data_IF_572352684135
#
_entry.id   IF_572352684135
#
_cell.length_a   1.000
_cell.length_b   1.000
_cell.length_c   1.000
_cell.angle_alpha   90.00
_cell.angle_beta   90.00
_cell.angle_gamma   90.00
#
_symmetry.space_group_name_H-M   'P 1'
#
loop_
_entity.id
_entity.type
_entity.pdbx_description
1 polymer ?
#
# COMPACT_ATOMS: atom_id res chain seq x y z
N UNK A 1 12.53 13.10 15.96
CA UNK A 1 11.22 13.81 16.14
C UNK A 1 10.28 13.05 15.38
N UNK A 2 9.72 12.95 14.39
CA UNK A 2 9.17 12.45 13.35
C UNK A 2 8.86 11.07 13.59
N UNK A 3 10.01 10.01 13.79
CA UNK A 3 10.17 8.79 14.02
C UNK A 3 9.74 8.49 15.55
N UNK A 4 10.19 9.31 16.56
CA UNK A 4 9.31 8.67 17.64
C UNK A 4 8.14 9.48 17.67
N UNK A 5 7.59 10.05 17.03
CA UNK A 5 5.88 10.51 16.97
C UNK A 5 5.26 8.82 16.28
N UNK A 6 6.07 8.58 15.50
CA UNK A 6 4.97 7.56 14.25
C UNK A 6 5.03 6.27 15.32
N UNK A 7 6.23 5.96 16.41
CA UNK A 7 6.35 4.89 17.55
C UNK A 7 4.90 5.42 18.19
N UNK A 8 4.63 6.53 18.92
CA UNK A 8 3.47 6.64 19.63
C UNK A 8 1.84 6.31 18.94
N UNK A 9 1.89 6.84 17.94
CA UNK A 9 0.90 6.60 16.95
C UNK A 9 0.40 5.26 16.48
N UNK A 10 1.91 4.29 16.34
CA UNK A 10 1.45 2.82 16.39
C UNK A 10 0.83 2.22 17.58
N UNK A 11 1.38 2.42 18.71
CA UNK A 11 1.15 2.36 19.71
C UNK A 11 -0.49 2.74 20.64
N UNK A 12 -0.79 3.43 19.88
CA UNK A 12 -2.20 4.46 19.75
C UNK A 12 -3.16 3.82 19.03
N UNK A 13 -2.86 3.32 17.88
CA UNK A 13 -3.21 2.35 17.09
C UNK A 13 -3.48 0.88 17.82
N UNK A 14 -2.81 0.38 18.23
CA UNK A 14 -2.89 -0.82 18.63
C UNK A 14 -3.92 -0.67 20.09
N UNK A 15 -3.86 0.13 20.74
CA UNK A 15 -4.20 0.19 21.79
C UNK A 15 -6.29 0.67 20.88
N UNK A 16 -6.36 1.08 20.08
CA UNK A 16 -7.31 1.02 19.62
C UNK A 16 -7.94 3.11 19.72
N UNK A 17 -7.03 3.70 20.30
CA UNK A 17 -7.30 5.18 20.47
C UNK A 17 -7.31 5.91 19.33
N UNK A 18 -6.17 5.50 17.87
CA UNK A 18 -6.59 6.03 16.99
C UNK A 18 -7.08 4.53 15.42
N UNK A 19 -6.91 5.49 14.45
CA UNK A 19 -7.07 4.73 13.44
C UNK A 19 -5.48 5.31 12.77
N UNK A 20 -4.84 4.30 12.31
CA UNK A 20 -3.06 4.69 11.61
C UNK A 20 -3.27 3.90 10.07
N UNK A 21 -3.30 4.92 9.40
CA UNK A 21 -2.86 4.18 7.79
C UNK A 21 -1.90 4.34 7.27
N UNK A 22 -0.88 3.51 6.84
CA UNK A 22 -0.09 3.68 5.70
C UNK A 22 -0.32 3.82 4.24
N UNK A 23 -0.26 4.72 3.46
CA UNK A 23 -0.64 4.83 2.45
C UNK A 23 0.35 5.03 1.51
N UNK A 24 0.46 4.53 -0.17
CA UNK A 24 1.73 4.35 -1.12
C UNK A 24 1.29 3.97 -2.13
N UNK A 25 1.83 3.81 -3.13
CA UNK A 25 1.77 2.48 -4.37
C UNK A 25 2.18 2.15 -4.72
N UNK A 26 2.03 1.19 -5.27
CA UNK A 26 2.72 -0.25 -5.94
C UNK A 26 2.28 -0.52 -7.29
N UNK A 27 3.49 -0.66 -8.59
CA UNK A 27 3.69 -1.26 -9.36
C UNK A 27 3.73 -3.48 -9.38
N UNK A 28 3.17 -3.70 -10.24
CA UNK A 28 2.67 -5.14 -10.55
C UNK A 28 3.46 -5.14 -11.89
N UNK A 29 4.16 -5.87 -12.04
CA UNK A 29 4.76 -6.55 -13.82
C UNK A 29 3.68 -8.10 -13.62
N UNK A 30 3.47 -7.94 -15.15
CA UNK A 30 2.93 -9.57 -15.05
C UNK A 30 4.25 -10.06 -14.58
N UNK A 31 5.26 -9.90 -15.70
CA UNK A 31 6.85 -10.89 -15.24
C UNK A 31 7.02 -10.63 -13.70
N UNK A 32 7.53 -11.61 -13.05
CA UNK A 32 8.24 -11.41 -11.52
C UNK A 32 9.02 -11.05 -11.67
N UNK A 33 9.64 -10.00 -10.70
CA UNK A 33 10.78 -10.04 -10.32
C UNK A 33 11.90 -11.01 -10.55
N UNK A 34 12.64 -10.83 -10.62
CA UNK A 34 14.11 -11.66 -10.76
C UNK A 34 14.36 -12.23 -9.17
N UNK A 35 14.61 -13.49 -8.80
CA UNK A 35 15.12 -13.60 -7.50
C UNK A 35 15.58 -14.97 -7.62
N UNK A 36 16.57 -14.88 -6.46
CA UNK A 36 17.07 -16.26 -6.31
C UNK A 36 16.78 -17.34 -6.15
N UNK A 37 16.48 -18.71 -6.34
CA UNK A 37 16.19 -19.81 -6.16
C UNK A 37 16.78 -20.96 -6.61
N UNK A 38 16.62 -22.18 -6.36
CA UNK A 38 17.35 -23.33 -6.79
C UNK A 38 16.19 -24.06 -7.62
N UNK A 39 17.00 -24.16 -8.69
CA UNK A 39 16.31 -25.22 -9.94
C UNK A 39 17.17 -26.36 -9.77
N UNK A 40 16.63 -27.65 -10.49
CA UNK A 40 17.70 -28.77 -11.14
C UNK A 40 18.97 -28.08 -12.02
N UNK A 41 20.36 -29.24 -12.07
CA UNK A 41 21.13 -28.42 -13.08
C UNK A 41 20.76 -28.86 -14.19
N UNK A 42 20.73 -27.60 -14.95
CA UNK A 42 20.58 -27.50 -16.76
C UNK A 42 18.49 -27.30 -16.91
N UNK A 43 18.17 -26.99 -15.84
CA UNK A 43 16.71 -26.87 -15.62
C UNK A 43 16.11 -25.48 -14.73
N UNK A 44 16.75 -24.33 -14.99
CA UNK A 44 16.32 -23.38 -14.66
C UNK A 44 15.35 -22.86 -14.56
N UNK A 45 14.21 -21.94 -13.88
CA UNK A 45 12.72 -21.72 -13.32
C UNK A 45 13.49 -20.40 -14.79
N UNK A 46 12.28 -20.17 -16.02
CA UNK A 46 11.97 -19.38 -16.89
C UNK A 46 10.66 -18.93 -16.70
N UNK A 47 10.66 -17.76 -16.74
CA UNK A 47 9.67 -16.94 -17.53
C UNK A 47 9.96 -15.88 -18.63
N UNK A 48 8.64 -15.28 -19.15
CA UNK A 48 8.70 -15.00 -20.28
C UNK A 48 8.62 -13.22 -19.59
N UNK A 49 9.21 -12.50 -20.08
CA UNK A 49 9.44 -10.45 -19.74
C UNK A 49 7.76 -9.93 -20.73
N UNK A 50 7.04 -9.33 -19.26
CA UNK A 50 6.27 -8.81 -20.12
C UNK A 50 6.38 -7.27 -19.64
N UNK A 51 7.21 -6.68 -19.85
CA UNK A 51 7.34 -4.73 -19.38
C UNK A 51 6.53 -3.83 -19.61
N UNK A 52 5.49 -3.99 -20.70
CA UNK A 52 4.52 -3.27 -21.20
C UNK A 52 2.90 -3.41 -20.27
N UNK A 53 3.05 -5.17 -19.57
CA UNK A 53 1.87 -5.25 -18.56
C UNK A 53 2.12 -4.96 -17.29
N UNK A 54 1.66 -3.94 -16.64
CA UNK A 54 1.45 -3.77 -15.41
C UNK A 54 0.31 -3.40 -15.05
N UNK A 55 0.26 -3.07 -13.75
CA UNK A 55 -0.92 -2.56 -13.07
C UNK A 55 -0.55 -1.83 -11.96
N UNK A 56 -0.94 -0.58 -11.39
CA UNK A 56 -0.67 0.67 -10.77
C UNK A 56 -1.62 0.25 -9.65
N UNK A 57 -1.34 -0.18 -8.25
CA UNK A 57 -1.88 -0.55 -6.97
C UNK A 57 -1.87 0.95 -5.79
N UNK A 58 -2.61 1.83 -5.98
CA UNK A 58 -3.03 2.43 -4.39
C UNK A 58 -3.77 1.31 -3.40
N UNK A 59 -2.61 1.74 -1.85
CA UNK A 59 -2.77 1.09 -0.86
C UNK A 59 -2.80 1.41 0.46
N UNK A 60 -3.84 1.25 1.32
CA UNK A 60 -3.95 2.09 2.64
C UNK A 60 -3.35 0.50 3.55
N UNK A 61 -2.35 0.64 4.29
CA UNK A 61 -2.47 -0.67 5.55
C UNK A 61 -2.88 -0.36 6.81
N UNK A 62 -4.32 -0.77 6.84
CA UNK A 62 -4.67 -0.57 8.54
C UNK A 62 -3.60 -1.09 9.61
N UNK A 63 -2.70 -0.53 10.27
CA UNK A 63 -1.57 -0.58 11.41
C UNK A 63 -2.60 -1.68 12.28
N UNK A 64 -3.58 -0.82 12.80
CA UNK A 64 -3.84 -1.85 14.18
C UNK A 64 -4.98 -2.66 13.40
N UNK A 65 -5.84 -2.92 12.50
CA UNK A 65 -6.56 -4.09 12.16
C UNK A 65 -5.86 -5.03 11.63
N UNK A 66 -4.52 -4.83 10.88
CA UNK A 66 -3.78 -5.53 9.73
C UNK A 66 -4.93 -5.73 8.70
N UNK A 67 -4.97 -4.59 8.36
CA UNK A 67 -5.95 -4.67 6.61
C UNK A 67 -5.28 -4.02 6.01
N UNK A 68 -6.02 -4.53 4.75
CA UNK A 68 -5.33 -3.30 2.91
C UNK A 68 -6.41 -3.12 2.60
N UNK A 69 -6.80 -2.05 2.16
CA UNK A 69 -7.60 -1.30 1.20
C UNK A 69 -6.88 -0.91 -0.01
N UNK A 70 -7.19 -1.27 -0.73
CA UNK A 70 -6.33 -1.28 -2.11
C UNK A 70 -7.21 -0.89 -3.34
N UNK A 71 -6.10 -0.11 -4.46
CA UNK A 71 -7.48 -0.33 -6.05
C UNK A 71 -6.18 -0.46 -6.67
N UNK A 72 -6.83 -0.93 -8.19
CA UNK A 72 -6.31 -1.15 -9.36
C UNK A 72 -6.41 -0.23 -10.24
N UNK A 73 -5.12 0.17 -10.87
CA UNK A 73 -5.62 0.82 -12.10
C UNK A 73 -4.18 0.23 -12.81
N UNK A 74 -4.87 0.39 -14.63
CA UNK A 74 -3.80 -0.24 -15.71
C UNK A 74 -3.42 1.31 -16.36
N UNK A 75 -3.72 2.45 -15.77
CA UNK A 75 -2.90 3.79 -16.05
C UNK A 75 -2.09 3.97 -14.89
N UNK A 76 -1.25 4.85 -15.45
CA UNK A 76 -0.13 6.10 -14.18
C UNK A 76 -1.41 6.84 -13.43
N UNK A 77 -1.52 6.60 -12.19
CA UNK A 77 -1.90 7.16 -10.82
C UNK A 77 -1.97 8.33 -10.84
N UNK A 78 -2.79 9.45 -10.68
CA UNK A 78 -2.30 10.75 -10.85
C UNK A 78 -2.99 11.52 -9.20
N UNK A 79 -2.45 12.57 -9.11
CA UNK A 79 -3.63 13.28 -7.86
C UNK A 79 -4.74 13.12 -7.55
N UNK A 80 -5.78 13.48 -8.78
CA UNK A 80 -7.03 13.09 -8.13
C UNK A 80 -7.43 11.32 -7.75
N UNK A 81 -6.91 10.47 -8.06
CA UNK A 81 -6.55 9.25 -8.00
C UNK A 81 -6.41 9.15 -6.39
N UNK A 82 -5.28 9.23 -6.34
CA UNK A 82 -4.91 9.68 -4.70
C UNK A 82 -5.99 10.31 -4.15
N UNK A 83 -6.54 11.29 -4.33
CA UNK A 83 -7.77 11.91 -3.47
C UNK A 83 -8.69 11.52 -3.33
N UNK A 84 -9.57 10.82 -4.61
CA UNK A 84 -10.65 10.26 -4.81
C UNK A 84 -10.21 8.90 -3.87
N UNK A 85 -9.12 8.02 -3.36
CA UNK A 85 -9.09 7.04 -2.78
C UNK A 85 -9.13 7.36 -1.19
N UNK A 86 -8.20 8.51 -0.76
CA UNK A 86 -7.84 8.75 0.50
C UNK A 86 -9.62 9.07 1.00
N UNK A 87 -10.33 10.19 0.07
CA UNK A 87 -11.99 10.27 0.08
C UNK A 87 -12.77 8.93 0.93
N UNK A 88 -12.09 7.77 0.15
CA UNK A 88 -12.77 6.76 0.61
C UNK A 88 -12.69 6.25 1.95
N UNK A 89 -11.05 6.21 2.47
CA UNK A 89 -10.56 6.12 3.44
C UNK A 89 -10.85 6.54 4.65
N UNK A 90 -11.16 8.08 4.51
CA UNK A 90 -12.34 9.16 5.11
C UNK A 90 -13.50 8.74 5.43
N UNK A 91 -14.30 8.49 4.78
CA UNK A 91 -15.62 7.72 5.05
C UNK A 91 -15.66 6.51 5.42
N UNK A 92 -14.90 5.74 4.93
CA UNK A 92 -14.84 4.24 6.02
C UNK A 92 -14.10 4.33 7.33
N UNK A 93 -13.62 5.38 7.27
CA UNK A 93 -13.03 5.58 8.97
C UNK A 93 -14.09 5.10 9.78
N UNK A 94 -13.68 4.77 11.43
CA UNK A 94 -14.40 4.51 12.56
C UNK A 94 -14.98 5.99 12.81
N UNK A 95 -16.43 6.48 12.73
CA UNK A 95 -16.54 7.98 13.42
C UNK A 95 -16.60 7.98 14.52
N UNK A 96 -16.17 8.98 14.90
CA UNK A 96 -15.39 9.54 16.29
C UNK A 96 -13.93 9.24 16.20
N UNK A 97 -13.69 8.65 16.10
CA UNK A 97 -11.91 8.24 15.76
C UNK A 97 -11.02 9.22 14.92
N UNK A 98 -10.57 9.32 15.35
CA UNK A 98 -9.22 10.27 15.00
C UNK A 98 -8.12 9.46 14.01
N UNK A 99 -8.42 9.51 12.54
CA UNK A 99 -7.54 8.84 11.73
C UNK A 99 -6.31 9.38 10.94
N UNK A 100 -5.33 8.91 11.25
CA UNK A 100 -4.01 9.24 10.78
C UNK A 100 -3.79 8.76 9.26
N UNK A 101 -3.31 9.33 7.76
CA UNK A 101 -2.73 8.55 6.98
C UNK A 101 -1.50 8.78 6.84
N UNK A 102 -0.40 8.35 7.19
CA UNK A 102 0.98 8.05 6.74
C UNK A 102 1.21 8.14 5.56
N UNK A 103 2.24 9.48 4.87
CA UNK A 103 2.14 9.30 3.46
C UNK A 103 3.93 9.85 3.34
N UNK A 104 4.75 9.36 2.05
CA UNK A 104 6.13 9.81 1.92
C UNK A 104 5.68 11.14 1.16
N UNK A 105 6.57 11.73 0.34
CA UNK A 105 6.89 13.18 -0.18
C UNK A 105 6.63 13.41 -1.47
N UNK A 106 5.82 11.99 -2.06
CA UNK A 106 5.66 12.41 -3.68
C UNK A 106 4.90 13.64 -4.03
N UNK A 107 5.73 13.73 -5.06
CA UNK A 107 4.25 15.13 -5.77
C UNK A 107 3.10 14.96 -5.76
N UNK A 108 3.03 13.59 -6.38
CA UNK A 108 1.43 13.26 -6.27
C UNK A 108 0.20 13.45 -4.79
N UNK A 109 1.00 13.31 -3.84
CA UNK A 109 0.39 13.35 -2.79
C UNK A 109 0.18 14.54 -2.12
N UNK A 110 0.99 15.89 -2.28
CA UNK A 110 0.81 17.20 -1.90
C UNK A 110 -0.08 17.92 -3.54
N UNK A 111 -0.33 19.19 -2.27
CA UNK A 111 -0.95 20.33 -3.12
C UNK A 111 -2.59 19.47 -3.33
N UNK A 112 -3.15 18.66 -2.49
CA UNK A 112 -4.51 18.60 -2.66
C UNK A 112 -4.94 19.67 -1.99
N UNK A 113 -5.96 20.44 -2.26
CA UNK A 113 -6.85 21.49 -2.11
C UNK A 113 -7.18 21.17 -0.79
N UNK A 114 -7.15 22.80 0.10
CA UNK A 114 -7.11 22.98 1.00
C UNK A 114 -7.83 22.65 2.08
N UNK A 115 -9.43 23.30 0.94
CA UNK A 115 -10.78 22.97 1.26
C UNK A 115 -10.94 21.01 1.83
N UNK A 116 -10.40 20.43 0.66
CA UNK A 116 -10.82 19.32 0.92
C UNK A 116 -10.14 18.70 2.39
N UNK A 117 -9.08 18.96 2.59
CA UNK A 117 -8.40 18.38 3.94
C UNK A 117 -9.13 19.50 4.85
N UNK A 118 -9.77 19.93 4.86
CA UNK A 118 -10.28 20.98 5.87
C UNK A 118 -11.51 19.80 6.16
N UNK A 119 -12.25 20.15 4.86
CA UNK A 119 -13.45 18.63 5.04
C UNK A 119 -12.95 17.65 5.56
N UNK A 120 -12.11 16.93 5.17
CA UNK A 120 -11.44 15.33 5.53
C UNK A 120 -11.25 15.91 7.27
N UNK A 121 -10.36 16.75 7.95
CA UNK A 121 -10.35 17.06 9.59
C UNK A 121 -11.66 17.18 10.27
N UNK A 122 -12.65 17.91 9.42
CA UNK A 122 -13.39 17.94 9.59
C UNK A 122 -14.56 17.31 10.12
N UNK A 123 -14.97 16.53 9.08
CA UNK A 123 -16.16 15.82 8.38
C UNK A 123 -15.75 14.00 9.56
N UNK A 124 -14.60 13.69 9.14
CA UNK A 124 -13.85 12.59 9.44
C UNK A 124 -12.47 12.77 10.28
N UNK A 125 -12.35 13.93 10.94
CA UNK A 125 -10.88 13.42 12.23
C UNK A 125 -9.62 13.14 11.22
N UNK A 126 -9.99 13.43 9.83
CA UNK A 126 -9.03 12.81 9.20
C UNK A 126 -7.53 13.84 9.32
N UNK A 127 -6.34 13.34 9.30
CA UNK A 127 -5.15 13.85 9.44
C UNK A 127 -3.90 13.64 8.48
N UNK A 128 -3.47 14.32 7.97
CA UNK A 128 -2.12 13.69 6.94
C UNK A 128 -1.35 14.01 7.44
N UNK A 129 0.02 13.12 8.02
CA UNK A 129 1.02 12.69 8.20
C UNK A 129 2.03 12.59 7.35
N UNK A 130 2.60 13.48 6.78
CA UNK A 130 4.44 13.18 5.90
C UNK A 130 5.11 12.56 6.81
N UNK A 131 6.18 11.78 6.02
CA UNK A 131 6.78 11.38 6.71
C UNK A 131 7.95 12.41 6.85
N UNK A 132 10.11 12.11 7.32
CA UNK A 132 10.92 12.80 6.28
C UNK A 132 11.15 12.40 5.10
N UNK A 133 11.61 13.10 4.28
CA UNK A 133 12.15 12.67 2.88
C UNK A 133 13.09 11.50 2.93
N UNK A 134 12.89 10.94 2.28
CA UNK A 134 13.91 9.47 1.61
C UNK A 134 13.86 8.85 3.02
N UNK A 135 12.56 8.45 3.59
CA UNK A 135 12.46 7.60 4.58
C UNK A 135 11.29 6.39 4.28
N UNK A 136 11.53 5.49 3.23
CA UNK A 136 10.69 4.60 2.95
C UNK A 136 10.78 3.46 3.97
N UNK A 137 11.64 3.60 4.78
CA UNK A 137 11.77 2.24 5.94
C UNK A 137 10.69 2.83 7.14
N UNK A 138 10.35 4.12 7.27
CA UNK A 138 8.94 4.49 8.18
C UNK A 138 7.85 3.52 7.29
N UNK A 139 7.71 3.51 6.33
CA UNK A 139 6.34 3.47 5.33
C UNK A 139 6.11 1.94 5.35
N UNK A 140 5.29 1.34 6.28
CA UNK A 140 5.42 -0.34 6.95
C UNK A 140 4.35 -0.88 5.64
N UNK A 141 4.43 0.20 4.88
CA UNK A 141 3.19 -0.67 3.89
C UNK A 141 4.33 -0.86 2.63
N UNK A 142 5.54 -0.35 2.59
CA UNK A 142 6.18 -1.26 1.62
C UNK A 142 6.86 -2.20 1.59
N UNK A 143 6.98 -2.79 3.22
CA UNK A 143 7.30 -3.89 3.67
C UNK A 143 6.08 -5.28 3.38
N UNK A 144 4.76 -4.67 2.83
CA UNK A 144 3.90 -5.27 2.59
C UNK A 144 3.97 -5.58 0.74
N UNK A 145 4.10 -4.61 0.42
CA UNK A 145 4.93 -4.39 -1.02
C UNK A 145 5.91 -5.08 -1.31
N UNK A 146 6.83 -5.45 -0.84
CA UNK A 146 8.70 -6.23 -0.73
C UNK A 146 7.89 -7.82 -0.97
N UNK A 147 7.11 -7.97 0.46
CA UNK A 147 6.38 -8.93 0.61
C UNK A 147 5.54 -9.99 -0.62
N UNK A 148 4.50 -8.84 -0.56
CA UNK A 148 3.72 -9.29 -1.99
C UNK A 148 4.64 -9.76 -3.46
N UNK A 149 5.15 -8.50 -3.75
CA UNK A 149 5.78 -9.32 -5.08
C UNK A 149 6.92 -10.08 -5.10
N UNK A 150 7.75 -10.24 -3.42
CA UNK A 150 9.04 -11.28 -3.72
C UNK A 150 8.97 -12.47 -2.86
N UNK A 151 7.91 -12.25 -2.12
CA UNK A 151 7.54 -13.91 -1.36
C UNK A 151 6.22 -14.58 -1.33
N UNK A 152 5.16 -13.89 -1.92
CA UNK A 152 3.86 -14.42 -1.76
C UNK A 152 3.35 -14.54 -3.39
N UNK A 153 3.80 -13.74 -4.56
CA UNK A 153 3.71 -13.94 -5.96
C UNK A 153 4.69 -14.95 -6.33
N UNK A 154 3.78 -16.04 -6.79
CA UNK A 154 4.43 -16.91 -7.82
C UNK A 154 5.69 -16.52 -8.61
N UNK A 155 6.67 -17.41 -8.87
CA UNK A 155 7.27 -17.28 -9.74
C UNK A 155 6.80 -17.80 -11.63
N UNK A 156 5.73 -17.33 -11.92
CA UNK A 156 5.41 -16.85 -13.13
C UNK A 156 4.86 -15.79 -13.82
N UNK A 157 4.75 -15.80 -15.29
CA UNK A 157 4.48 -14.72 -15.88
C UNK A 157 3.11 -14.24 -16.30
N UNK A 158 1.82 -13.69 -15.71
CA UNK A 158 1.13 -13.24 -15.83
C UNK A 158 0.81 -12.96 -17.44
N UNK A 159 -0.59 -12.73 -18.06
CA UNK A 159 -1.13 -11.87 -19.18
C UNK A 159 -1.89 -10.60 -18.91
N UNK A 160 -2.07 -10.31 -19.78
CA UNK A 160 -2.75 -9.25 -20.06
C UNK A 160 -4.18 -9.35 -19.01
N UNK A 161 -4.53 -10.98 -20.00
CA UNK A 161 -6.04 -11.37 -19.27
C UNK A 161 -6.22 -11.59 -17.87
N UNK A 162 -5.14 -11.96 -17.27
CA UNK A 162 -4.90 -12.86 -16.11
C UNK A 162 -4.34 -11.56 -15.12
N UNK A 163 -3.62 -10.84 -15.43
CA UNK A 163 -2.89 -9.84 -14.18
C UNK A 163 -3.85 -9.28 -13.41
N UNK A 164 -5.29 -8.96 -13.60
CA UNK A 164 -5.87 -8.11 -12.99
C UNK A 164 -6.68 -9.13 -11.65
N UNK A 165 -7.14 -10.38 -12.13
CA UNK A 165 -7.22 -11.36 -11.22
C UNK A 165 -6.02 -11.85 -10.38
N UNK A 166 -5.02 -12.08 -11.16
CA UNK A 166 -4.09 -12.53 -10.19
C UNK A 166 -3.52 -11.76 -8.94
N UNK A 167 -3.67 -10.14 -9.44
CA UNK A 167 -3.03 -9.30 -8.45
C UNK A 167 -4.34 -8.97 -7.29
N UNK A 168 -5.36 -8.98 -7.41
CA UNK A 168 -6.57 -9.14 -7.28
C UNK A 168 -6.34 -10.49 -5.97
N UNK A 169 -6.22 -11.84 -6.41
CA UNK A 169 -5.68 -12.80 -5.33
C UNK A 169 -4.45 -12.43 -4.17
N UNK A 170 -3.57 -12.50 -5.58
CA UNK A 170 -2.51 -11.98 -4.50
C UNK A 170 -3.02 -11.23 -3.07
N UNK A 171 -3.67 -9.86 -3.58
CA UNK A 171 -3.89 -8.58 -2.33
C UNK A 171 -4.80 -9.06 -1.04
N UNK A 172 -5.74 -9.91 -2.16
CA UNK A 172 -7.54 -10.68 -1.06
C UNK A 172 -6.93 -11.39 -0.35
N UNK A 173 -5.69 -12.35 -0.10
CA UNK A 173 -4.63 -13.22 0.23
C UNK A 173 -4.28 -12.41 1.61
N UNK A 174 -4.26 -11.54 1.92
CA UNK A 174 -3.58 -10.29 2.90
C UNK A 174 -4.37 -10.56 4.17
N UNK A 175 -3.92 -10.78 5.45
CA UNK A 175 -4.83 -11.39 5.86
C UNK A 175 -5.36 -12.41 6.56
N UNK A 176 -5.30 -13.51 5.53
CA UNK A 176 -5.77 -14.72 5.53
C UNK A 176 -4.91 -15.59 5.45
N UNK A 177 -4.03 -15.86 3.92
CA UNK A 177 -3.25 -16.50 3.14
C UNK A 177 -1.45 -16.04 4.00
N UNK A 178 -1.47 -14.89 3.94
CA UNK A 178 -0.37 -13.76 3.85
C UNK A 178 -0.78 -13.27 5.41
N UNK A 179 0.14 -12.91 6.45
CA UNK A 179 0.24 -12.13 7.36
C UNK A 179 1.88 -11.50 7.56
N UNK A 180 1.99 -10.37 7.98
CA UNK A 180 3.01 -9.76 8.47
C UNK A 180 2.92 -9.13 9.56
N UNK A 181 4.08 -9.65 10.44
CA UNK A 181 3.90 -9.36 12.05
C UNK A 181 4.99 -8.12 12.17
N UNK A 182 4.65 -6.74 12.21
CA UNK A 182 5.46 -5.30 12.15
C UNK A 182 5.86 -4.92 13.58
N UNK A 183 6.13 -5.95 14.38
CA UNK A 183 6.81 -6.08 15.89
C UNK A 183 8.22 -7.18 15.76
#
# INVERSE_FOLDING_TARGET
MKASTLAKLQQAALDGACQLFYFDQSGFSASPPVQRGWSPIGEPHRVFPQPHCKRSVLGALDFGANLLTYHTSKTTIKRPDVVQFLEQIARESTPGLTTLVVLDNASIHHNIDQETIDRWFLEHRMVLFYLPPYSPELNLIEILWKHAKYHWRRFVTWTKETIDAEVKKLLDGFGSDFQIRFS
#
